data_IF_710065836561
#
_entry.id   IF_710065836561
#
_cell.length_a   1.000
_cell.length_b   1.000
_cell.length_c   1.000
_cell.angle_alpha   90.00
_cell.angle_beta   90.00
_cell.angle_gamma   90.00
#
_symmetry.space_group_name_H-M   'P 1'
#
loop_
_entity.id
_entity.type
_entity.pdbx_description
1 polymer ?
#
# COMPACT_ATOMS: atom_id res chain seq x y z
N UNK A 1 16.61 21.35 -9.49
CA UNK A 1 17.07 21.00 -8.04
C UNK A 1 15.91 20.59 -6.86
N UNK A 2 14.70 22.06 -7.05
CA UNK A 2 13.15 21.80 -6.66
C UNK A 2 12.37 20.49 -6.64
N UNK A 3 12.26 20.07 -7.73
CA UNK A 3 11.83 18.81 -8.40
C UNK A 3 11.89 17.07 -7.72
N UNK A 4 13.83 17.63 -7.60
CA UNK A 4 14.16 16.14 -6.77
C UNK A 4 14.12 15.91 -5.16
N UNK A 5 14.13 17.25 -4.60
CA UNK A 5 14.18 17.14 -2.97
C UNK A 5 12.28 17.34 -3.04
N UNK A 6 11.26 17.53 -3.77
CA UNK A 6 10.20 17.30 -3.78
C UNK A 6 9.47 15.67 -3.89
N UNK A 7 10.58 14.94 -4.47
CA UNK A 7 10.15 13.64 -5.34
C UNK A 7 10.94 12.84 -3.76
N UNK A 8 11.86 13.05 -3.44
CA UNK A 8 12.37 12.67 -2.37
C UNK A 8 11.92 12.48 -0.94
N UNK A 9 11.30 13.87 -0.81
CA UNK A 9 10.21 14.01 0.56
C UNK A 9 9.11 13.35 0.23
N UNK A 10 8.34 13.27 -1.06
CA UNK A 10 7.52 12.47 -1.17
C UNK A 10 7.26 10.70 -0.77
N UNK A 11 8.83 10.61 -1.25
CA UNK A 11 9.35 9.01 -1.34
C UNK A 11 9.41 8.29 0.21
N UNK A 12 9.94 9.38 0.60
CA UNK A 12 11.05 9.44 1.95
C UNK A 12 9.39 9.27 3.40
N UNK A 13 8.09 10.00 2.78
CA UNK A 13 7.10 10.16 3.56
C UNK A 13 6.47 8.95 3.28
N UNK A 14 6.12 8.47 2.31
CA UNK A 14 5.67 6.84 2.06
C UNK A 14 6.14 6.06 2.67
N UNK A 15 7.44 5.82 2.88
CA UNK A 15 8.37 4.62 3.17
C UNK A 15 8.01 5.00 4.82
N UNK A 16 8.02 6.23 5.22
CA UNK A 16 7.88 6.03 6.62
C UNK A 16 6.14 6.21 7.16
N UNK A 17 5.15 6.53 6.79
CA UNK A 17 3.88 5.97 6.64
C UNK A 17 3.62 4.40 6.65
N UNK A 18 4.40 3.55 5.67
CA UNK A 18 4.15 2.19 5.77
C UNK A 18 5.09 1.73 6.47
N UNK A 19 5.85 2.25 7.02
CA UNK A 19 6.78 1.51 7.94
C UNK A 19 5.72 1.37 9.65
N UNK A 20 4.85 2.52 9.99
CA UNK A 20 3.93 2.63 10.83
C UNK A 20 2.62 2.57 11.06
N UNK A 21 2.22 2.46 9.24
CA UNK A 21 0.72 2.01 9.27
C UNK A 21 0.44 0.45 9.80
N UNK A 22 -0.75 0.21 10.07
CA UNK A 22 -1.43 -0.60 11.19
C UNK A 22 -2.24 -1.06 9.76
N UNK A 23 -2.75 -2.40 9.19
CA UNK A 23 -3.61 -2.52 8.34
C UNK A 23 -4.68 -3.06 9.01
N UNK A 24 -4.51 -3.86 10.36
CA UNK A 24 -5.14 -4.89 10.86
C UNK A 24 -7.22 -4.61 11.16
N UNK A 25 -7.22 -3.28 11.31
CA UNK A 25 -8.54 -2.83 11.58
C UNK A 25 -9.34 -2.00 11.02
N UNK A 26 -9.63 -1.84 9.55
CA UNK A 26 -10.36 -0.90 8.82
C UNK A 26 -11.41 -0.15 9.45
N UNK A 27 -12.02 -0.90 9.77
CA UNK A 27 -13.39 -0.27 10.48
C UNK A 27 -13.15 0.37 11.92
N UNK A 28 -12.34 -0.30 12.77
CA UNK A 28 -12.39 0.61 13.85
C UNK A 28 -10.85 1.51 14.08
N UNK A 29 -9.87 1.33 13.12
CA UNK A 29 -8.64 2.08 13.36
C UNK A 29 -8.32 2.70 11.92
N UNK A 30 -9.27 3.06 10.94
CA UNK A 30 -9.01 3.52 9.67
C UNK A 30 -8.04 4.37 9.44
N UNK A 31 -6.79 4.68 8.03
CA UNK A 31 -6.36 5.35 7.90
C UNK A 31 -6.39 6.86 8.43
N UNK A 32 -7.38 7.47 8.01
CA UNK A 32 -7.34 8.89 9.17
C UNK A 32 -7.09 9.17 10.39
N UNK A 33 -7.39 8.11 11.03
CA UNK A 33 -7.14 7.40 12.65
C UNK A 33 -5.94 7.63 12.93
N UNK A 34 -4.98 6.96 12.35
CA UNK A 34 -3.33 6.84 12.24
C UNK A 34 -2.73 7.99 11.54
N UNK A 35 -3.40 9.05 10.96
CA UNK A 35 -2.79 10.24 10.89
C UNK A 35 -1.89 9.93 9.40
N UNK A 36 -2.50 9.38 8.92
CA UNK A 36 -1.79 8.78 7.48
C UNK A 36 -2.09 10.27 6.31
N UNK A 37 -1.33 10.84 5.90
CA UNK A 37 -1.41 11.94 5.08
C UNK A 37 -1.34 11.47 3.48
N UNK A 38 0.15 10.66 3.02
CA UNK A 38 0.25 10.57 1.42
C UNK A 38 -0.58 8.74 1.77
N UNK A 39 -0.68 7.64 2.48
CA UNK A 39 -1.43 6.76 2.04
C UNK A 39 -2.95 7.33 1.33
N UNK A 40 -3.90 7.99 1.88
CA UNK A 40 -5.27 8.87 1.09
C UNK A 40 -4.90 8.89 -0.64
N UNK A 41 -3.76 9.59 -0.71
CA UNK A 41 -3.55 10.07 -2.14
C UNK A 41 -3.38 8.61 -3.24
N UNK A 42 -2.88 7.95 -2.82
CA UNK A 42 -2.00 6.42 -3.57
C UNK A 42 -3.76 5.73 -3.43
N UNK A 43 -4.50 5.57 -2.67
CA UNK A 43 -5.97 5.05 -2.39
C UNK A 43 -6.64 5.18 -3.36
N UNK A 44 -6.90 6.71 -3.55
CA UNK A 44 -7.84 7.48 -4.75
C UNK A 44 -7.32 7.07 -5.94
N UNK A 45 -5.73 6.75 -6.04
CA UNK A 45 -5.26 6.30 -7.52
C UNK A 45 -5.99 5.31 -8.26
N UNK A 46 -5.91 4.32 -7.06
CA UNK A 46 -6.19 2.90 -6.88
C UNK A 46 -4.82 1.94 -6.38
N UNK A 47 -3.94 2.18 -5.88
CA UNK A 47 -2.85 1.88 -5.48
C UNK A 47 -3.57 1.68 -3.57
N UNK A 48 -4.31 0.27 -3.67
CA UNK A 48 -4.68 -0.85 -2.23
C UNK A 48 -4.36 -1.83 -1.97
N UNK A 49 -3.23 -2.25 -2.38
CA UNK A 49 -2.94 -3.59 -2.16
C UNK A 49 -1.49 -3.53 -1.53
N UNK A 50 -1.00 -3.95 -0.81
CA UNK A 50 0.74 -4.13 -0.46
C UNK A 50 1.34 -5.40 -0.94
N UNK A 51 2.62 -5.54 -1.07
CA UNK A 51 3.54 -6.90 -0.99
C UNK A 51 3.52 -7.62 -0.01
N UNK A 52 3.56 -7.16 0.91
CA UNK A 52 3.12 -7.91 2.11
C UNK A 52 1.52 -8.78 2.32
N UNK A 53 0.99 -8.59 1.45
CA UNK A 53 -0.25 -8.99 1.20
C UNK A 53 -1.36 -8.73 1.59
N UNK A 54 -1.51 -7.62 2.44
CA UNK A 54 -2.84 -7.03 2.69
C UNK A 54 -2.81 -5.91 2.07
N UNK A 55 -4.43 -5.43 2.56
CA UNK A 55 -5.29 -4.77 1.68
C UNK A 55 -6.20 -3.52 2.16
N UNK A 56 -5.83 -2.41 2.01
CA UNK A 56 -6.77 -1.40 2.47
C UNK A 56 -8.12 -1.51 3.00
N UNK A 57 -8.95 -2.37 2.08
CA UNK A 57 -10.47 -3.01 2.58
C UNK A 57 -10.40 -4.06 4.03
N UNK A 58 -9.16 -4.31 4.32
CA UNK A 58 -9.23 -5.54 4.85
C UNK A 58 -8.55 -6.93 4.41
N UNK A 59 -8.60 -6.92 3.23
CA UNK A 59 -8.52 -8.24 3.04
C UNK A 59 -7.17 -8.96 2.37
N UNK A 60 -6.51 -9.91 2.39
CA UNK A 60 -5.57 -10.46 2.04
C UNK A 60 -5.47 -10.85 0.43
N UNK A 61 -4.52 -10.16 -0.09
CA UNK A 61 -4.32 -9.92 -1.21
C UNK A 61 -2.81 -10.47 -1.72
N UNK A 62 -2.92 -11.92 -2.44
CA UNK A 62 -2.08 -13.09 -2.66
C UNK A 62 -1.22 -12.10 -3.73
N UNK A 63 -1.07 -11.38 -4.50
CA UNK A 63 0.18 -10.78 -5.25
C UNK A 63 -0.08 -9.53 -5.66
N UNK A 64 -0.03 -8.04 -5.76
CA UNK A 64 -0.90 -6.73 -5.97
C UNK A 64 -0.05 -6.18 -7.14
N UNK A 65 1.43 -7.19 -7.53
CA UNK A 65 1.78 -6.40 -9.10
C UNK A 65 1.50 -6.85 -9.71
N UNK A 66 1.22 -6.17 -10.62
CA UNK A 66 0.51 -5.48 -12.14
C UNK A 66 1.34 -6.76 -13.17
N UNK A 67 2.74 -6.73 -13.33
CA UNK A 67 3.88 -7.58 -13.77
C UNK A 67 3.29 -9.36 -13.78
N UNK A 68 3.03 -9.63 -12.29
CA UNK A 68 2.23 -10.85 -12.01
C UNK A 68 0.52 -11.60 -11.85
N UNK A 69 -0.13 -10.11 -11.80
CA UNK A 69 -1.92 -10.63 -11.99
C UNK A 69 -1.66 -11.11 -13.47
N UNK A 70 -0.84 -10.85 -14.68
CA UNK A 70 -1.29 -11.02 -15.78
C UNK A 70 -0.64 -12.64 -16.02
N UNK A 71 -0.17 -13.17 -15.30
CA UNK A 71 0.36 -14.20 -15.50
C UNK A 71 0.10 -15.29 -13.78
N UNK A 72 -1.00 -15.58 -13.76
CA UNK A 72 -0.93 -16.69 -12.47
C UNK A 72 -0.38 -17.59 -12.76
N UNK A 73 0.70 -17.91 -12.03
CA UNK A 73 1.23 -18.96 -11.38
C UNK A 73 0.67 -19.67 -10.44
N UNK A 74 -0.41 -20.59 -11.35
CA UNK A 74 -0.75 -21.87 -10.75
C UNK A 74 0.14 -22.79 -9.98
N UNK A 75 0.68 -22.53 -9.56
CA UNK A 75 1.47 -23.31 -7.80
C UNK A 75 0.63 -24.21 -7.46
N UNK A 76 0.16 -25.54 -8.50
CA UNK A 76 -0.43 -26.06 -7.64
C UNK A 76 0.76 -26.76 -6.59
N UNK A 77 0.41 -26.77 -5.60
CA UNK A 77 1.20 -27.18 -4.43
C UNK A 77 1.11 -28.95 -4.75
N UNK A 78 2.27 -29.89 -5.30
CA UNK A 78 2.20 -31.15 -5.38
C UNK A 78 2.41 -31.10 -3.28
#
# INVERSE_FOLDING_TARGET
MHTALVAGWTGSMALYKLAVFDPSDPVLDPIWRQGMFVIPFMTRLGITNSWDGWSITGGTTPNPGWLVSKHPVNIKKA
#
